data_IF_193362654607
#
_entry.id   IF_193362654607
#
_cell.length_a   1.000
_cell.length_b   1.000
_cell.length_c   1.000
_cell.angle_alpha   90.00
_cell.angle_beta   90.00
_cell.angle_gamma   90.00
#
_symmetry.space_group_name_H-M   'P 1'
#
loop_
_entity.id
_entity.type
_entity.pdbx_description
1 polymer ?
#
# COMPACT_ATOMS: atom_id res chain seq x y z
N UNK A 1 -19.85 -12.60 41.70
CA UNK A 1 -18.76 -12.73 40.68
C UNK A 1 -17.57 -11.47 40.59
N UNK A 2 -16.20 -11.78 41.34
CA UNK A 2 -15.47 -10.17 40.59
C UNK A 2 -15.18 -10.36 39.31
N UNK A 3 -15.38 -8.94 38.32
CA UNK A 3 -15.24 -8.55 37.74
C UNK A 3 -13.63 -9.09 37.19
N UNK A 4 -12.87 -9.48 36.70
CA UNK A 4 -11.82 -10.32 36.61
C UNK A 4 -11.15 -8.85 35.15
N UNK A 5 -10.42 -7.68 36.07
CA UNK A 5 -10.10 -6.77 35.31
C UNK A 5 -9.29 -7.01 34.14
N UNK A 6 -9.34 -6.92 32.84
CA UNK A 6 -8.58 -7.39 31.52
C UNK A 6 -7.32 -6.53 31.70
N UNK A 7 -6.30 -7.61 31.52
CA UNK A 7 -4.71 -6.91 30.99
C UNK A 7 -4.95 -6.56 29.52
N UNK A 8 -3.96 -5.82 29.58
CA UNK A 8 -3.61 -5.14 28.02
C UNK A 8 -3.89 -5.85 27.06
N UNK A 9 -2.92 -7.00 26.94
CA UNK A 9 -3.20 -7.68 25.88
C UNK A 9 -4.47 -8.27 25.50
N UNK A 10 -5.47 -8.79 26.63
CA UNK A 10 -6.81 -9.21 26.34
C UNK A 10 -7.57 -8.01 25.71
N UNK A 11 -7.22 -6.62 26.24
CA UNK A 11 -7.83 -5.66 25.80
C UNK A 11 -7.33 -5.15 24.23
N UNK A 12 -6.51 -5.45 23.46
CA UNK A 12 -5.77 -5.51 22.49
C UNK A 12 -6.56 -6.54 21.67
N UNK A 13 -6.32 -7.94 22.42
CA UNK A 13 -7.15 -9.14 21.59
C UNK A 13 -8.56 -8.59 21.21
N UNK A 14 -9.44 -7.97 22.20
CA UNK A 14 -11.06 -7.85 21.96
C UNK A 14 -11.17 -6.82 21.25
N UNK A 15 -9.85 -5.32 20.95
CA UNK A 15 -10.03 -4.72 19.74
C UNK A 15 -9.67 -5.05 18.53
N UNK A 16 -9.10 -6.23 18.27
CA UNK A 16 -8.45 -7.23 17.08
C UNK A 16 -9.86 -7.75 16.45
N UNK A 17 -10.39 -8.45 17.42
CA UNK A 17 -11.65 -9.53 17.12
C UNK A 17 -12.85 -8.64 16.57
N UNK A 18 -12.77 -7.17 17.30
CA UNK A 18 -13.90 -6.37 16.65
C UNK A 18 -13.67 -5.54 15.60
N UNK A 19 -12.45 -5.77 15.34
CA UNK A 19 -12.19 -5.48 13.67
C UNK A 19 -12.41 -6.34 12.71
N UNK A 20 -12.38 -7.35 13.57
CA UNK A 20 -12.32 -8.38 12.33
C UNK A 20 -14.05 -9.02 12.22
N UNK A 21 -14.77 -8.47 12.51
CA UNK A 21 -16.46 -8.37 12.91
C UNK A 21 -16.77 -7.19 12.06
N UNK A 22 -15.93 -6.35 12.00
CA UNK A 22 -16.41 -4.64 11.77
C UNK A 22 -16.36 -5.10 10.00
N UNK A 23 -17.21 -4.28 8.99
CA UNK A 23 -17.25 -4.62 8.06
C UNK A 23 -16.41 -3.48 7.29
N UNK A 24 -15.18 -3.59 7.69
CA UNK A 24 -14.05 -2.13 7.17
C UNK A 24 -14.26 -2.36 5.17
N UNK A 25 -13.96 -1.47 4.76
CA UNK A 25 -14.40 -1.26 3.36
C UNK A 25 -12.97 -0.18 2.77
N UNK A 26 -11.63 -1.07 1.55
CA UNK A 26 -10.65 -0.68 1.24
C UNK A 26 -11.38 0.84 0.58
N UNK A 27 -11.17 1.96 0.86
CA UNK A 27 -11.16 3.37 -0.04
C UNK A 27 -9.95 3.60 -1.32
N UNK A 28 -8.88 3.30 -0.97
CA UNK A 28 -7.80 3.68 -1.65
C UNK A 28 -6.99 2.36 -2.50
N UNK A 29 -7.18 3.02 -4.06
CA UNK A 29 -7.15 2.19 -5.17
C UNK A 29 -5.61 2.48 -5.78
N UNK A 30 -5.13 1.15 -5.86
CA UNK A 30 -2.87 1.66 -6.53
C UNK A 30 -3.82 1.70 -8.05
N UNK A 31 -3.94 2.51 -8.47
CA UNK A 31 -3.91 2.46 -10.36
C UNK A 31 -2.39 2.23 -10.95
N UNK A 32 -1.40 1.90 -10.29
CA UNK A 32 -0.47 1.34 -10.96
C UNK A 32 -0.33 -0.68 -10.87
N UNK A 33 -1.12 -1.03 -9.38
CA UNK A 33 -0.61 -2.30 -9.24
C UNK A 33 -1.86 -2.75 -9.46
N UNK A 34 -3.03 -2.09 -9.38
CA UNK A 34 -4.74 -2.85 -9.87
C UNK A 34 -5.04 -3.49 -8.33
N UNK A 35 -4.56 -3.10 -7.32
CA UNK A 35 -5.23 -3.37 -6.28
C UNK A 35 -6.05 -2.26 -4.93
N UNK A 36 -6.89 -2.58 -4.03
CA UNK A 36 -7.47 -1.90 -3.26
C UNK A 36 -6.36 -1.86 -1.88
N UNK A 37 -6.63 -0.70 -1.55
CA UNK A 37 -5.68 -0.87 0.06
C UNK A 37 -6.66 -0.18 0.96
N UNK A 38 -6.27 0.16 2.08
CA UNK A 38 -7.32 0.26 3.25
C UNK A 38 -6.14 2.12 3.22
N UNK A 39 -7.10 3.00 3.24
CA UNK A 39 -6.27 4.24 3.75
C UNK A 39 -6.82 4.68 5.25
N UNK A 40 -6.03 5.21 5.92
CA UNK A 40 -6.17 5.56 7.31
C UNK A 40 -7.37 5.89 7.74
N UNK A 41 -8.28 6.84 6.91
CA UNK A 41 -9.65 7.28 7.15
C UNK A 41 -10.50 5.91 7.06
N UNK A 42 -10.29 4.92 6.71
CA UNK A 42 -10.44 3.92 6.33
C UNK A 42 -10.99 3.05 7.83
N UNK A 43 -9.31 3.14 8.03
CA UNK A 43 -9.45 2.07 9.83
C UNK A 43 -9.38 3.03 11.24
N UNK A 44 -8.67 4.16 11.36
CA UNK A 44 -8.19 5.08 12.27
C UNK A 44 -9.46 5.06 13.34
N UNK A 45 -10.83 5.67 12.56
CA UNK A 45 -11.83 5.96 13.35
C UNK A 45 -12.46 4.93 14.10
N UNK A 46 -12.51 3.82 13.38
CA UNK A 46 -13.14 2.25 13.94
C UNK A 46 -12.06 1.84 15.17
N UNK A 47 -11.04 1.69 14.97
CA UNK A 47 -9.90 1.82 15.78
C UNK A 47 -9.83 2.45 17.07
N UNK A 48 -9.79 3.63 17.00
CA UNK A 48 -9.86 4.93 17.95
C UNK A 48 -10.90 4.32 18.63
N UNK A 49 -12.14 4.13 18.60
CA UNK A 49 -13.50 4.29 18.98
C UNK A 49 -13.73 2.76 19.86
N UNK A 50 -12.85 1.85 19.06
CA UNK A 50 -12.78 0.04 20.44
C UNK A 50 -11.71 0.59 21.09
N UNK A 51 -10.42 1.25 20.96
CA UNK A 51 -9.42 1.20 21.56
C UNK A 51 -10.25 2.47 23.18
N UNK A 52 -11.15 3.18 22.45
CA UNK A 52 -11.63 3.88 23.89
C UNK A 52 -12.59 3.40 24.38
N UNK A 53 -13.42 2.21 23.70
CA UNK A 53 -14.39 1.34 24.57
C UNK A 53 -13.70 0.69 25.46
N UNK A 54 -12.25 -0.12 25.37
CA UNK A 54 -11.75 -0.75 25.86
C UNK A 54 -10.40 0.16 26.97
N UNK A 55 -10.79 1.13 27.12
CA UNK A 55 -9.70 2.20 27.91
C UNK A 55 -8.13 2.01 27.43
N UNK A 56 -8.09 2.10 25.96
CA UNK A 56 -6.51 1.99 25.48
C UNK A 56 -6.04 3.49 24.92
N UNK A 57 -5.02 3.75 25.07
CA UNK A 57 -5.23 5.17 24.18
C UNK A 57 -3.64 4.35 23.01
N UNK A 58 -3.97 5.12 21.89
CA UNK A 58 -2.72 5.25 20.92
C UNK A 58 -1.75 5.92 20.82
N UNK A 59 -0.82 6.30 20.79
CA UNK A 59 0.26 7.30 20.12
C UNK A 59 1.38 7.02 19.37
N UNK A 60 1.72 7.39 18.19
CA UNK A 60 3.02 7.40 17.22
C UNK A 60 3.50 7.97 17.83
N UNK A 61 5.17 7.77 17.18
CA UNK A 61 6.11 8.93 17.29
C UNK A 61 6.78 8.56 16.31
N UNK A 62 7.57 9.63 15.38
CA UNK A 62 8.80 9.52 14.51
C UNK A 62 9.48 10.05 14.69
N UNK A 63 11.22 9.31 14.55
CA UNK A 63 12.35 9.70 14.79
C UNK A 63 13.10 9.20 13.55
N UNK A 64 14.33 9.45 13.43
CA UNK A 64 15.15 9.37 12.02
C UNK A 64 15.09 7.69 11.65
N UNK A 65 14.99 6.91 12.88
CA UNK A 65 15.53 5.54 12.70
C UNK A 65 14.36 4.86 12.40
N UNK A 66 13.08 5.30 13.76
CA UNK A 66 12.61 4.32 13.60
C UNK A 66 10.32 5.20 13.82
N UNK A 67 9.82 4.52 13.30
CA UNK A 67 8.71 4.70 13.29
C UNK A 67 7.67 3.87 14.91
N UNK A 68 6.37 4.79 15.74
CA UNK A 68 6.46 3.23 16.85
C UNK A 68 5.54 3.39 17.24
N UNK A 69 4.28 3.17 17.27
CA UNK A 69 3.37 3.09 17.80
C UNK A 69 3.14 2.42 19.07
N UNK A 70 3.00 3.45 20.40
CA UNK A 70 2.48 2.96 21.19
C UNK A 70 0.90 2.25 21.63
N UNK A 71 0.71 1.43 22.40
CA UNK A 71 -0.52 1.51 22.88
C UNK A 71 -0.66 1.36 24.85
N UNK A 72 -0.99 1.80 24.80
CA UNK A 72 -1.36 2.16 26.54
C UNK A 72 -2.49 1.77 27.10
N UNK A 73 -2.68 1.24 28.02
CA UNK A 73 -3.56 1.14 28.78
C UNK A 73 -4.27 2.18 29.92
N UNK A 74 -4.84 2.97 29.45
CA UNK A 74 -5.53 3.91 30.61
C UNK A 74 -6.03 3.98 31.57
N UNK A 75 -5.93 3.02 32.27
CA UNK A 75 -6.57 2.64 33.59
C UNK A 75 -5.33 1.84 34.13
N UNK A 76 -3.74 1.60 33.78
CA UNK A 76 -2.67 1.47 33.94
C UNK A 76 -1.86 1.48 33.10
N UNK A 77 -1.73 2.81 33.09
CA UNK A 77 -0.76 3.77 32.07
C UNK A 77 1.20 3.10 32.27
N UNK A 78 1.47 2.28 33.05
CA UNK A 78 2.71 1.70 33.32
C UNK A 78 2.27 0.20 32.20
N UNK A 79 1.14 -0.01 32.05
CA UNK A 79 1.18 -0.94 30.63
C UNK A 79 1.10 -0.78 29.34
N UNK A 80 2.50 -1.11 28.85
CA UNK A 80 2.62 -0.61 27.47
C UNK A 80 3.26 -1.61 26.71
N UNK A 81 2.63 -1.57 25.08
CA UNK A 81 2.92 -2.49 24.44
C UNK A 81 3.51 -1.40 22.90
N UNK A 82 4.41 -2.11 22.42
CA UNK A 82 4.75 -1.32 20.97
C UNK A 82 4.97 -2.03 20.23
N UNK A 83 5.02 -1.45 18.97
CA UNK A 83 4.87 -1.94 17.43
C UNK A 83 6.28 -1.18 16.73
N UNK A 84 7.04 -1.28 16.39
CA UNK A 84 8.37 -0.48 15.39
C UNK A 84 8.32 -1.15 14.28
N UNK A 85 8.71 -0.08 13.25
CA UNK A 85 8.89 -0.05 12.07
C UNK A 85 10.18 0.47 12.02
N UNK A 86 11.30 0.16 10.93
CA UNK A 86 12.44 1.19 10.89
C UNK A 86 12.27 2.28 10.05
N UNK A 87 12.46 3.28 10.16
CA UNK A 87 12.13 4.65 9.09
C UNK A 87 13.24 4.34 8.13
N UNK A 88 13.68 5.05 7.26
CA UNK A 88 14.15 5.16 5.93
C UNK A 88 14.16 6.51 5.22
N UNK A 89 15.23 6.99 4.54
CA UNK A 89 15.25 8.26 4.10
C UNK A 89 14.76 7.63 2.59
N UNK A 90 13.82 8.13 2.16
CA UNK A 90 13.57 7.88 0.81
C UNK A 90 13.23 9.20 0.06
N UNK A 91 13.91 9.88 -0.43
CA UNK A 91 13.24 11.54 -1.93
C UNK A 91 12.36 10.34 -3.03
N UNK A 92 11.05 10.72 -2.46
CA UNK A 92 9.77 10.68 -3.25
C UNK A 92 10.02 11.70 -5.10
N UNK A 93 10.12 10.91 -5.88
CA UNK A 93 10.49 11.43 -7.64
C UNK A 93 8.86 12.58 -7.04
N UNK A 94 9.50 13.56 -7.68
CA UNK A 94 8.64 14.49 -7.57
C UNK A 94 8.31 15.72 -6.48
N UNK A 95 8.66 15.08 -5.36
CA UNK A 95 7.93 15.77 -3.75
C UNK A 95 9.56 16.69 -3.29
N UNK A 96 8.76 17.41 -2.69
CA UNK A 96 10.03 18.69 -1.82
C UNK A 96 10.39 17.40 -0.67
N UNK A 97 11.78 17.90 -0.14
CA UNK A 97 11.88 17.05 1.47
C UNK A 97 10.64 16.54 2.45
N UNK A 98 10.23 17.95 2.61
CA UNK A 98 8.73 17.71 3.57
C UNK A 98 7.64 17.56 3.21
N UNK A 99 7.48 17.25 2.02
CA UNK A 99 6.20 15.90 1.50
C UNK A 99 6.98 14.73 1.42
N UNK A 100 7.75 13.99 0.99
CA UNK A 100 8.98 12.77 1.36
C UNK A 100 8.76 12.42 2.50
N UNK A 101 8.92 13.90 3.79
CA UNK A 101 8.65 13.26 4.71
C UNK A 101 7.02 12.83 5.25
N UNK A 102 6.42 13.73 5.12
CA UNK A 102 4.84 13.63 5.26
C UNK A 102 4.16 12.31 4.94
N UNK A 103 4.92 11.62 3.17
CA UNK A 103 4.15 10.53 2.64
C UNK A 103 5.15 9.37 3.16
N UNK A 104 6.33 9.61 3.84
CA UNK A 104 6.51 8.07 4.43
C UNK A 104 6.24 8.01 5.55
N UNK A 105 6.28 9.14 6.76
CA UNK A 105 5.13 9.18 7.66
C UNK A 105 3.91 8.69 7.80
N UNK A 106 3.02 8.77 6.86
CA UNK A 106 1.76 8.45 6.95
C UNK A 106 1.67 6.98 6.41
N UNK A 107 2.79 6.68 5.39
CA UNK A 107 3.04 5.07 5.13
C UNK A 107 3.29 4.50 6.28
N UNK A 108 4.25 4.62 6.96
CA UNK A 108 4.41 4.16 7.80
C UNK A 108 3.45 4.31 9.40
N UNK A 109 3.04 5.17 9.30
CA UNK A 109 1.60 4.69 10.09
C UNK A 109 0.11 4.07 10.19
N UNK A 110 0.39 4.20 8.99
CA UNK A 110 -0.83 3.05 7.77
C UNK A 110 -0.50 1.25 8.61
N UNK A 111 1.28 1.11 8.17
CA UNK A 111 1.66 -0.39 8.23
C UNK A 111 1.18 -0.70 9.89
N UNK A 112 1.32 0.02 10.44
CA UNK A 112 1.47 -0.18 12.33
C UNK A 112 0.75 -0.31 12.44
N UNK A 113 -0.48 0.42 11.92
CA UNK A 113 -1.92 0.29 12.52
C UNK A 113 -2.26 -1.45 12.08
N UNK A 114 -2.29 -1.34 10.27
CA UNK A 114 -2.39 -2.92 10.41
C UNK A 114 -1.81 -3.65 11.04
N UNK A 115 -0.48 -4.26 11.02
CA UNK A 115 0.24 -4.68 11.65
C UNK A 115 0.26 -5.02 13.17
N UNK A 116 -0.06 -4.02 13.73
CA UNK A 116 -0.72 -4.06 15.67
C UNK A 116 -1.97 -4.86 15.76
N UNK A 117 -3.10 -4.24 15.13
CA UNK A 117 -4.35 -4.72 14.63
C UNK A 117 -4.55 -5.89 14.07
N UNK A 118 -3.82 -6.76 13.08
CA UNK A 118 -3.75 -7.92 12.15
C UNK A 118 -4.56 -7.43 10.87
N UNK A 119 -4.92 -6.43 10.51
CA UNK A 119 -5.53 -6.10 9.70
C UNK A 119 -4.75 -6.38 8.41
N UNK A 120 -5.49 -7.50 7.08
CA UNK A 120 -4.78 -8.14 6.56
C UNK A 120 -5.19 -7.12 5.34
N UNK A 121 -4.58 -6.84 4.16
CA UNK A 121 -4.21 -6.39 2.66
C UNK A 121 -3.77 -7.33 1.58
N UNK A 122 -4.92 -8.00 0.71
CA UNK A 122 -4.91 -8.93 0.15
C UNK A 122 -3.09 -8.95 -0.16
N UNK A 123 -2.78 -10.16 -0.10
CA UNK A 123 -1.41 -11.11 -0.38
C UNK A 123 -0.68 -10.54 -2.29
N UNK A 124 -1.04 -10.01 -2.95
CA UNK A 124 -0.69 -9.64 -4.12
C UNK A 124 0.09 -8.84 -4.85
N UNK A 125 0.84 -7.95 -3.22
CA UNK A 125 2.10 -7.30 -3.46
C UNK A 125 2.98 -8.00 -3.01
N UNK A 126 3.23 -9.79 -2.39
CA UNK A 126 4.08 -10.14 -2.91
C UNK A 126 4.34 -10.99 -3.97
N UNK A 127 3.75 -11.17 -4.93
CA UNK A 127 3.93 -11.53 -6.30
C UNK A 127 4.40 -10.46 -7.28
N UNK A 128 4.65 -9.77 -7.20
CA UNK A 128 4.87 -8.67 -7.98
C UNK A 128 6.23 -7.66 -7.77
N UNK A 129 6.49 -7.35 -6.34
CA UNK A 129 8.09 -6.95 -6.07
C UNK A 129 8.98 -7.42 -6.15
N UNK A 130 9.27 -8.91 -6.23
CA UNK A 130 10.75 -9.81 -6.40
C UNK A 130 10.94 -10.31 -7.34
N UNK A 131 10.94 -9.64 -8.34
CA UNK A 131 11.37 -10.08 -10.01
C UNK A 131 12.80 -8.75 -9.51
N UNK A 132 13.81 -9.18 -9.27
CA UNK A 132 15.11 -8.84 -9.27
C UNK A 132 15.79 -9.22 -10.04
N UNK A 133 15.60 -10.18 -11.35
CA UNK A 133 15.67 -10.62 -12.31
C UNK A 133 17.39 -11.94 -11.69
N UNK A 134 17.01 -12.30 -10.94
CA UNK A 134 18.09 -12.98 -10.06
C UNK A 134 17.20 -14.21 -9.65
N UNK A 135 17.41 -15.40 -10.22
CA UNK A 135 17.27 -16.80 -9.30
C UNK A 135 15.43 -16.99 -9.71
N UNK A 136 14.87 -17.61 -10.46
CA UNK A 136 13.92 -19.18 -10.06
C UNK A 136 13.70 -19.75 -8.94
N UNK A 137 12.57 -19.24 -7.88
CA UNK A 137 12.21 -20.03 -6.85
C UNK A 137 11.10 -20.72 -7.57
N UNK A 138 10.63 -21.47 -8.34
CA UNK A 138 9.44 -22.17 -9.10
C UNK A 138 8.63 -22.64 -7.40
N UNK A 139 7.53 -21.92 -6.85
CA UNK A 139 6.76 -22.82 -5.54
C UNK A 139 5.95 -22.77 -6.40
N UNK A 140 6.41 -24.31 -6.79
CA UNK A 140 4.57 -25.12 -7.71
C UNK A 140 3.48 -25.09 -5.99
N UNK A 141 2.87 -24.47 -6.10
CA UNK A 141 1.16 -24.09 -5.85
C UNK A 141 0.71 -25.18 -6.63
N UNK A 142 0.45 -26.69 -5.65
CA UNK A 142 -0.96 -27.16 -6.35
C UNK A 142 -2.09 -26.71 -5.50
N UNK A 143 -2.85 -25.42 -6.43
CA UNK A 143 -3.98 -24.80 -6.66
C UNK A 143 -4.82 -26.30 -6.92
N UNK A 144 -5.90 -26.98 -6.03
CA UNK A 144 -6.89 -27.69 -6.32
C UNK A 144 -7.72 -26.90 -7.35
N UNK A 145 -8.03 -27.93 -8.47
CA UNK A 145 -9.03 -26.99 -9.44
C UNK A 145 -10.43 -27.06 -8.94
N UNK A 146 -10.78 -25.51 -8.57
CA UNK A 146 -12.20 -25.56 -8.54
C UNK A 146 -11.49 -23.80 -9.52
N UNK A 147 -12.94 -23.34 -10.70
CA UNK A 147 -13.13 -22.16 -10.93
C UNK A 147 -12.37 -21.36 -11.86
N UNK A 148 -11.93 -21.13 -12.92
CA UNK A 148 -12.43 -19.65 -13.60
C UNK A 148 -11.06 -18.79 -14.02
N UNK A 149 -10.48 -19.58 -15.30
CA UNK A 149 -9.78 -18.93 -15.93
C UNK A 149 -9.65 -17.03 -16.07
N UNK A 150 -8.72 -16.27 -14.99
CA UNK A 150 -8.48 -14.78 -15.41
C UNK A 150 -7.43 -14.74 -16.28
N UNK A 151 -7.25 -14.88 -17.65
CA UNK A 151 -6.84 -14.52 -18.40
C UNK A 151 -5.41 -13.29 -17.99
N UNK A 152 -4.11 -13.53 -17.68
CA UNK A 152 -3.08 -12.68 -17.70
C UNK A 152 -3.01 -11.80 -18.86
N UNK A 153 -4.22 -11.08 -19.58
CA UNK A 153 -4.27 -9.92 -20.44
C UNK A 153 -3.48 -8.51 -20.03
N UNK A 154 -2.12 -8.27 -20.34
CA UNK A 154 -1.43 -7.06 -20.67
C UNK A 154 -2.64 -6.49 -21.03
N UNK A 155 -2.76 -5.30 -19.96
CA UNK A 155 -3.91 -4.33 -20.22
C UNK A 155 -3.52 -3.22 -21.35
N UNK A 156 -4.74 -2.59 -22.30
CA UNK A 156 -4.23 -1.76 -23.73
C UNK A 156 -4.22 -0.76 -23.06
N UNK A 157 -2.74 0.30 -23.46
CA UNK A 157 -2.92 1.53 -23.38
C UNK A 157 -3.70 2.06 -23.88
N UNK A 158 -4.63 3.16 -23.27
CA UNK A 158 -5.96 3.86 -23.38
C UNK A 158 -5.71 5.17 -23.99
N UNK A 159 -6.90 5.97 -24.92
CA UNK A 159 -6.58 7.48 -24.74
C UNK A 159 -6.17 8.26 -23.59
N UNK A 160 -7.02 7.93 -22.75
CA UNK A 160 -6.42 8.72 -21.23
C UNK A 160 -5.17 9.06 -21.18
N UNK A 161 -4.88 7.84 -21.20
CA UNK A 161 -3.42 7.15 -20.47
C UNK A 161 -2.27 8.55 -21.83
N UNK A 162 -2.86 8.23 -23.22
CA UNK A 162 -2.25 8.98 -23.81
C UNK A 162 -2.12 10.40 -23.74
N UNK A 163 -3.08 10.92 -23.77
CA UNK A 163 -3.62 12.66 -22.68
C UNK A 163 -2.48 12.87 -21.85
N UNK A 164 -2.62 12.18 -21.25
CA UNK A 164 -1.49 12.24 -19.83
C UNK A 164 -0.03 12.28 -20.34
N UNK A 165 0.42 11.28 -21.25
CA UNK A 165 1.27 11.11 -21.09
C UNK A 165 2.26 12.27 -22.50
N UNK A 166 1.08 13.19 -23.10
CA UNK A 166 1.14 14.45 -24.12
C UNK A 166 1.41 15.68 -23.15
N UNK A 167 0.48 15.34 -21.97
CA UNK A 167 1.33 16.83 -21.00
C UNK A 167 2.32 16.70 -20.19
N UNK A 168 3.15 15.77 -20.40
CA UNK A 168 4.41 15.30 -19.35
C UNK A 168 5.36 15.67 -20.51
N UNK A 169 6.09 16.71 -20.73
CA UNK A 169 7.16 17.39 -21.65
C UNK A 169 8.14 16.42 -21.12
N UNK A 170 8.96 16.76 -19.37
CA UNK A 170 9.74 16.26 -19.16
C UNK A 170 9.79 14.61 -19.14
N UNK A 171 9.09 14.17 -19.00
CA UNK A 171 9.05 12.13 -19.20
C UNK A 171 9.14 11.95 -20.78
N UNK A 172 8.74 12.57 -21.96
CA UNK A 172 8.85 12.76 -23.15
C UNK A 172 10.26 12.88 -23.77
N UNK A 173 11.30 13.60 -23.14
CA UNK A 173 12.63 14.35 -23.24
C UNK A 173 13.54 13.26 -22.87
N UNK A 174 13.23 12.41 -22.08
CA UNK A 174 13.69 10.95 -21.59
C UNK A 174 14.53 9.96 -22.55
N UNK A 175 13.34 9.85 -23.66
CA UNK A 175 13.88 9.28 -24.80
C UNK A 175 14.20 9.78 -25.98
N UNK A 176 15.55 9.08 -26.61
CA UNK A 176 16.16 9.93 -27.56
C UNK A 176 14.86 9.22 -28.98
N UNK A 177 14.09 8.16 -28.67
CA UNK A 177 12.99 7.71 -30.11
C UNK A 177 11.96 7.46 -29.37
N UNK A 178 11.15 7.41 -30.37
CA UNK A 178 9.57 6.59 -29.93
C UNK A 178 9.71 5.57 -29.63
N UNK A 179 10.47 4.49 -30.09
CA UNK A 179 10.59 3.22 -29.86
C UNK A 179 10.92 2.99 -28.33
N UNK A 180 12.35 3.75 -27.92
CA UNK A 180 12.61 3.44 -26.77
C UNK A 180 11.39 4.12 -25.04
N UNK A 181 10.61 5.24 -26.00
CA UNK A 181 8.91 5.53 -24.96
C UNK A 181 8.22 3.94 -25.12
N UNK A 182 8.20 3.30 -26.12
CA UNK A 182 7.07 2.27 -26.37
C UNK A 182 7.61 1.42 -25.55
N UNK A 183 8.58 1.04 -25.19
CA UNK A 183 9.25 -0.06 -24.90
C UNK A 183 9.21 0.15 -23.27
N UNK A 184 9.28 1.42 -22.90
CA UNK A 184 9.14 1.88 -21.66
C UNK A 184 8.12 1.60 -20.85
N UNK A 185 7.19 1.98 -21.48
CA UNK A 185 5.69 1.64 -21.71
C UNK A 185 5.21 0.21 -21.43
N UNK A 186 5.69 -0.13 -22.37
CA UNK A 186 5.68 -1.93 -22.29
C UNK A 186 6.14 -2.95 -21.06
N UNK A 187 7.13 -1.84 -20.38
CA UNK A 187 7.71 -2.62 -19.46
C UNK A 187 6.70 -2.69 -17.97
N UNK A 188 5.25 -1.43 -18.11
CA UNK A 188 4.71 -0.97 -17.47
C UNK A 188 3.37 -2.17 -17.53
N UNK A 189 4.08 -3.48 -18.05
CA UNK A 189 2.59 -4.15 -18.64
C UNK A 189 1.36 -3.22 -19.20
N UNK A 190 1.67 -2.66 -20.07
CA UNK A 190 0.61 -2.39 -21.56
C UNK A 190 0.97 -3.23 -22.51
N UNK A 191 0.07 -3.54 -23.64
CA UNK A 191 -0.13 -4.02 -24.20
C UNK A 191 -0.80 -2.78 -25.69
N UNK A 192 0.41 -2.37 -26.38
CA UNK A 192 0.02 -1.42 -27.41
C UNK A 192 0.23 -1.64 -28.67
N UNK A 193 -1.28 -1.06 -29.11
CA UNK A 193 -2.07 -0.97 -30.69
C UNK A 193 -1.04 -0.46 -31.29
N UNK A 194 -1.43 -1.19 -33.01
CA UNK A 194 -0.37 -0.98 -33.69
C UNK A 194 -0.89 1.02 -33.97
N UNK A 195 -2.10 1.08 -33.81
CA UNK A 195 -2.70 2.42 -34.09
C UNK A 195 -2.22 3.54 -32.72
N UNK A 196 -2.26 2.93 -31.67
CA UNK A 196 -1.89 3.62 -30.64
C UNK A 196 -0.18 4.12 -30.50
N UNK A 197 0.49 2.91 -31.44
CA UNK A 197 2.22 3.02 -31.25
C UNK A 197 2.20 4.66 -32.40
N UNK A 198 1.51 4.57 -33.16
CA UNK A 198 1.07 5.90 -34.15
C UNK A 198 1.20 7.45 -33.64
N UNK A 199 0.15 7.14 -32.78
CA UNK A 199 -0.37 8.29 -31.64
C UNK A 199 0.75 8.62 -30.75
N UNK A 200 1.45 7.53 -30.21
CA UNK A 200 2.78 7.88 -29.22
C UNK A 200 3.95 8.65 -29.93
N UNK A 201 3.94 8.24 -31.68
CA UNK A 201 5.22 8.71 -32.21
C UNK A 201 4.66 10.29 -31.99
N UNK A 202 3.10 10.32 -32.62
CA UNK A 202 3.03 11.84 -33.06
C UNK A 202 3.30 12.48 -31.77
N UNK A 203 2.66 12.09 -30.78
CA UNK A 203 3.02 13.10 -29.37
C UNK A 203 4.75 13.34 -29.25
N UNK A 204 5.12 12.86 -29.74
CA UNK A 204 6.74 12.30 -29.45
C UNK A 204 7.25 13.64 -30.16
N UNK A 205 6.76 13.78 -31.34
CA UNK A 205 7.23 14.88 -32.43
C UNK A 205 7.51 16.15 -32.51
N UNK A 206 5.98 16.23 -31.19
CA UNK A 206 5.15 17.92 -31.04
C UNK A 206 6.08 18.57 -29.95
#
# INVERSE_FOLDING_TARGET
MENKKLNIYQKIQMVKTQILRSNLKKSGKNKFAWFDYYELSDIIPTIIELCNQYQLFTHITFTNEEAVLSIIDAENPESLVQYKSPMRDLELKWCNQIQSLWGIETYQRRYLYLNCFDICESELFDAVTWDDGSNTWTIQKEISKTDKSVSSEKQRFNKEQLQNLSQNKEYLEKFATSDDLIKDIQKLWYSISKEMRMKIADVRAK
#
